data_IF_163751794810
#
_entry.id   IF_163751794810
#
_cell.length_a   1.000
_cell.length_b   1.000
_cell.length_c   1.000
_cell.angle_alpha   90.00
_cell.angle_beta   90.00
_cell.angle_gamma   90.00
#
_symmetry.space_group_name_H-M   'P 1'
#
loop_
_entity.id
_entity.type
_entity.pdbx_description
1 polymer ?
#
# COMPACT_ATOMS: atom_id res chain seq x y z
N UNK A 1 -40.87 -3.06 29.38
CA UNK A 1 -39.49 -2.88 28.33
C UNK A 1 -38.62 -2.42 29.25
N UNK A 2 -38.25 -3.13 30.27
CA UNK A 2 -36.82 -2.71 30.82
C UNK A 2 -35.59 -1.98 29.86
N UNK A 3 -35.40 -1.05 30.05
CA UNK A 3 -34.38 -0.35 28.84
C UNK A 3 -33.60 -1.43 29.67
N UNK A 4 -32.59 -1.79 29.25
CA UNK A 4 -31.24 -2.43 29.53
C UNK A 4 -30.16 -1.36 29.70
N UNK A 5 -29.84 -1.67 31.01
CA UNK A 5 -28.86 -0.92 31.40
C UNK A 5 -27.86 -0.92 30.59
N UNK A 6 -26.77 0.36 30.35
CA UNK A 6 -25.42 0.26 29.93
C UNK A 6 -24.74 -0.60 30.35
N UNK A 7 -23.75 -1.50 30.01
CA UNK A 7 -23.25 -2.63 30.69
C UNK A 7 -21.92 -1.50 31.28
N UNK A 8 -21.63 -1.78 32.31
CA UNK A 8 -20.88 -1.48 32.59
C UNK A 8 -19.14 -1.66 32.66
N UNK A 9 -18.57 -1.15 31.65
CA UNK A 9 -17.82 -1.35 31.05
C UNK A 9 -16.68 -2.35 32.17
N UNK A 10 -16.40 -3.51 32.06
CA UNK A 10 -15.29 -4.27 32.73
C UNK A 10 -14.16 -3.55 33.04
N UNK A 11 -13.70 -3.27 34.02
CA UNK A 11 -12.42 -2.18 34.41
C UNK A 11 -11.36 -2.90 33.80
N UNK A 12 -10.66 -2.86 32.27
CA UNK A 12 -9.79 -3.28 31.80
C UNK A 12 -8.27 -2.72 32.53
N UNK A 13 -7.44 -3.68 33.12
CA UNK A 13 -6.36 -3.52 33.43
C UNK A 13 -5.05 -3.17 32.10
N UNK A 14 -5.59 -1.79 31.81
CA UNK A 14 -4.86 -1.27 31.12
C UNK A 14 -2.86 -1.47 31.10
N UNK A 15 -2.48 -1.75 31.84
CA UNK A 15 -1.34 -1.72 32.19
C UNK A 15 -0.43 -3.06 31.65
N UNK A 16 -1.08 -4.40 32.31
CA UNK A 16 -1.08 -6.13 31.72
C UNK A 16 -1.65 -5.75 30.51
N UNK A 17 -2.10 -5.06 29.91
CA UNK A 17 -2.64 -5.45 28.36
C UNK A 17 -3.65 -5.79 27.76
N UNK A 18 -4.28 -6.23 26.77
CA UNK A 18 -5.35 -6.61 26.11
C UNK A 18 -5.20 -8.02 25.88
N UNK A 19 -6.28 -8.70 26.25
CA UNK A 19 -6.53 -10.25 25.98
C UNK A 19 -7.21 -10.15 24.53
N UNK A 20 -6.41 -11.19 23.27
CA UNK A 20 -6.90 -11.19 21.71
C UNK A 20 -8.34 -11.98 21.93
N UNK A 21 -9.27 -11.51 21.05
CA UNK A 21 -10.56 -12.25 21.22
C UNK A 21 -11.36 -11.38 20.08
N UNK A 22 -12.71 -12.00 19.57
CA UNK A 22 -13.45 -11.08 18.62
C UNK A 22 -14.98 -10.81 19.60
N UNK A 23 -14.47 -9.45 19.88
CA UNK A 23 -15.37 -8.49 20.67
C UNK A 23 -15.49 -7.31 20.00
N UNK A 24 -15.96 -6.72 18.88
CA UNK A 24 -15.53 -5.88 18.22
C UNK A 24 -16.30 -4.59 18.74
N UNK A 25 -15.65 -3.76 18.22
CA UNK A 25 -16.37 -2.30 18.90
C UNK A 25 -16.14 -1.13 18.05
N UNK A 26 -17.39 -0.40 17.65
CA UNK A 26 -17.01 1.05 17.10
C UNK A 26 -16.81 1.70 17.97
N UNK A 27 -15.88 2.64 17.71
CA UNK A 27 -15.19 3.78 18.57
C UNK A 27 -16.21 5.36 18.10
N UNK A 28 -16.19 6.59 18.64
CA UNK A 28 -17.17 7.71 18.05
C UNK A 28 -16.61 8.85 17.26
N UNK A 29 -15.06 7.50 17.21
CA UNK A 29 -13.78 8.38 15.81
C UNK A 29 -14.10 7.52 14.60
N UNK A 30 -15.49 6.97 14.61
CA UNK A 30 -15.44 5.70 13.16
C UNK A 30 -14.49 4.57 13.21
N UNK A 31 -13.65 4.40 13.72
CA UNK A 31 -12.66 3.11 13.90
C UNK A 31 -13.51 1.82 14.50
N UNK A 32 -12.81 0.65 14.01
CA UNK A 32 -13.40 -0.52 14.10
C UNK A 32 -12.09 -0.52 15.02
N UNK A 33 -12.47 -1.15 16.58
CA UNK A 33 -11.65 -1.99 17.20
C UNK A 33 -12.20 -3.31 17.59
N UNK A 34 -11.19 -4.23 17.18
CA UNK A 34 -11.34 -5.86 17.02
C UNK A 34 -11.81 -6.65 18.41
N UNK A 35 -11.41 -6.03 19.64
CA UNK A 35 -11.80 -5.86 20.81
C UNK A 35 -11.93 -4.86 21.77
N UNK A 36 -12.98 -4.61 22.70
CA UNK A 36 -13.51 -3.47 23.32
C UNK A 36 -11.99 -3.00 23.96
N UNK A 37 -11.54 -4.13 24.68
CA UNK A 37 -10.33 -3.50 25.78
C UNK A 37 -9.26 -2.69 24.71
N UNK A 38 -9.21 -2.80 23.44
CA UNK A 38 -8.12 -2.18 22.79
C UNK A 38 -8.83 -0.42 22.71
N UNK A 39 -10.50 -0.14 22.43
CA UNK A 39 -11.13 1.17 22.44
C UNK A 39 -10.61 1.50 23.89
N UNK A 40 -11.51 0.83 25.25
CA UNK A 40 -10.91 1.27 26.44
C UNK A 40 -9.76 1.65 27.22
N UNK A 41 -9.00 1.02 26.52
CA UNK A 41 -7.59 1.43 27.04
C UNK A 41 -6.69 2.55 26.06
N UNK A 42 -7.10 3.31 24.98
CA UNK A 42 -6.76 3.82 24.31
C UNK A 42 -7.58 5.18 24.33
N UNK A 43 -8.57 5.05 25.45
CA UNK A 43 -9.37 6.13 25.99
C UNK A 43 -10.36 6.56 24.91
N UNK A 44 -10.91 5.69 24.11
CA UNK A 44 -11.70 5.56 22.73
C UNK A 44 -13.45 5.38 23.55
N UNK A 45 -14.21 6.55 23.28
CA UNK A 45 -15.62 6.00 23.69
C UNK A 45 -15.80 5.26 22.77
N UNK A 46 -16.73 4.09 22.94
CA UNK A 46 -17.50 3.31 22.60
C UNK A 46 -18.82 3.85 21.70
N UNK A 47 -19.28 3.92 20.43
CA UNK A 47 -20.24 4.29 19.77
C UNK A 47 -21.64 3.20 19.66
N UNK A 48 -21.07 2.02 19.81
CA UNK A 48 -21.78 0.97 20.01
C UNK A 48 -20.73 -0.48 19.52
N UNK A 49 -22.05 -1.57 20.45
CA UNK A 49 -20.82 -2.67 19.95
C UNK A 49 -21.29 -3.60 18.65
N UNK A 50 -19.93 -4.16 18.45
CA UNK A 50 -19.89 -4.80 16.55
C UNK A 50 -19.17 -3.69 16.05
N UNK A 51 -18.51 -4.11 14.57
CA UNK A 51 -18.05 -2.82 13.88
C UNK A 51 -18.64 -2.02 13.55
N UNK A 52 -17.82 -0.71 13.03
CA UNK A 52 -18.19 0.57 12.35
C UNK A 52 -19.16 0.03 10.64
N UNK A 53 -20.27 0.57 10.60
CA UNK A 53 -20.85 0.60 9.49
C UNK A 53 -20.30 1.18 8.17
N UNK A 54 -19.04 1.56 7.85
CA UNK A 54 -18.49 1.86 5.75
C UNK A 54 -17.93 -0.08 7.00
N UNK A 55 -17.27 -0.46 5.40
CA UNK A 55 -17.06 -1.57 5.26
C UNK A 55 -15.77 -1.99 6.01
N UNK A 56 -15.83 -3.30 6.53
CA UNK A 56 -15.10 -3.46 7.50
C UNK A 56 -13.43 -3.65 7.49
N UNK A 57 -12.86 -3.16 8.07
CA UNK A 57 -11.29 -2.89 8.00
C UNK A 57 -10.73 -4.28 8.09
N UNK A 58 -10.23 -5.32 7.66
CA UNK A 58 -9.62 -7.01 8.11
C UNK A 58 -11.92 -7.80 8.44
N UNK A 59 -11.72 -8.32 6.96
CA UNK A 59 -12.45 -9.65 7.49
C UNK A 59 -11.81 -10.44 8.44
N UNK A 60 -12.70 -11.32 9.33
CA UNK A 60 -12.07 -11.67 10.55
C UNK A 60 -11.00 -12.78 10.25
N UNK A 61 -11.09 -13.04 9.22
CA UNK A 61 -10.10 -14.09 9.03
C UNK A 61 -8.72 -14.27 9.42
N UNK A 62 -7.90 -13.12 10.00
CA UNK A 62 -6.62 -12.95 10.61
C UNK A 62 -6.34 -12.50 11.67
N UNK A 63 -7.44 -12.56 12.26
CA UNK A 63 -7.10 -12.05 13.35
C UNK A 63 -6.72 -12.98 14.94
N UNK A 64 -5.25 -12.35 15.28
CA UNK A 64 -5.33 -13.27 16.46
C UNK A 64 -6.36 -13.35 17.60
N UNK A 65 -6.82 -14.68 18.17
CA UNK A 65 -7.47 -15.26 18.68
C UNK A 65 -7.24 -15.36 19.85
N UNK A 66 -5.62 -15.61 19.88
CA UNK A 66 -5.39 -16.37 21.32
C UNK A 66 -4.06 -15.49 21.42
N UNK A 67 -3.77 -15.38 22.72
CA UNK A 67 -2.21 -14.09 23.64
C UNK A 67 -3.03 -12.95 23.95
N UNK A 68 -2.39 -12.04 23.90
CA UNK A 68 -2.03 -10.85 24.57
C UNK A 68 -1.91 -9.51 23.88
N UNK A 69 -2.24 -8.16 24.00
CA UNK A 69 -1.53 -7.34 23.38
C UNK A 69 -1.10 -6.40 24.86
N UNK A 70 0.07 -6.13 24.56
CA UNK A 70 0.71 -5.22 25.72
C UNK A 70 0.47 -4.37 25.56
N UNK A 71 0.80 -3.66 26.85
CA UNK A 71 0.57 -2.38 27.18
C UNK A 71 1.37 -1.02 26.38
N UNK A 72 2.41 -2.10 26.06
CA UNK A 72 3.52 -1.31 24.59
C UNK A 72 3.02 -1.08 23.59
N UNK A 73 2.38 -2.40 23.23
CA UNK A 73 1.74 -2.27 21.40
C UNK A 73 0.47 -1.28 21.15
N UNK A 74 -0.37 -1.18 22.88
CA UNK A 74 -1.86 -0.30 22.29
C UNK A 74 -0.93 1.34 22.44
N UNK A 75 0.49 1.77 23.05
CA UNK A 75 0.76 3.25 22.88
C UNK A 75 1.23 3.53 22.10
N UNK A 76 1.96 2.58 21.26
CA UNK A 76 3.61 2.45 20.35
C UNK A 76 3.53 3.72 19.74
N UNK A 77 2.34 4.24 19.06
CA UNK A 77 1.77 5.22 17.92
C UNK A 77 1.37 6.16 18.34
N UNK A 78 0.41 6.26 19.47
CA UNK A 78 -0.50 7.16 20.26
C UNK A 78 0.10 8.21 19.69
N UNK A 79 1.33 9.03 19.95
CA UNK A 79 1.64 9.92 19.90
C UNK A 79 1.69 10.32 18.25
N UNK A 80 1.99 9.82 17.62
CA UNK A 80 1.81 9.64 15.85
C UNK A 80 0.08 10.08 15.42
N UNK A 81 -0.38 9.81 16.25
CA UNK A 81 -2.30 9.62 16.25
C UNK A 81 -2.55 8.19 15.65
N UNK A 82 -1.66 7.40 15.76
CA UNK A 82 -2.00 6.18 15.28
C UNK A 82 -2.83 5.25 16.37
N UNK A 83 -3.86 4.62 16.55
CA UNK A 83 -4.43 3.75 17.42
C UNK A 83 -4.54 2.43 17.41
N UNK A 84 -3.98 1.47 18.28
CA UNK A 84 -3.97 -0.07 18.08
C UNK A 84 -5.53 -0.74 18.06
N UNK A 85 -5.48 -1.09 16.93
CA UNK A 85 -6.93 -1.87 16.57
C UNK A 85 -6.62 -3.39 16.24
N UNK A 86 -6.46 -4.19 16.32
CA UNK A 86 -6.19 -5.43 16.20
C UNK A 86 -4.76 -6.32 16.02
N UNK A 87 -4.28 -7.82 16.33
CA UNK A 87 -3.13 -8.54 16.11
C UNK A 87 -3.48 -9.18 15.25
N UNK A 88 -2.73 -9.40 13.88
CA UNK A 88 -3.20 -9.94 12.73
C UNK A 88 -2.10 -11.37 12.52
N UNK A 89 -2.77 -12.34 12.35
CA UNK A 89 -1.81 -13.66 12.11
C UNK A 89 -1.45 -13.57 10.35
N UNK A 90 -0.49 -13.01 10.32
CA UNK A 90 0.15 -13.30 8.84
C UNK A 90 0.35 -14.91 8.31
N UNK A 91 0.28 -14.39 6.62
CA UNK A 91 0.35 -15.73 6.20
C UNK A 91 1.26 -15.56 5.24
N UNK A 92 2.06 -16.91 4.82
CA UNK A 92 3.05 -16.64 3.99
C UNK A 92 2.68 -17.21 2.52
N UNK A 93 3.31 -16.50 1.52
CA UNK A 93 2.94 -15.72 0.53
C UNK A 93 2.29 -16.96 -0.46
N UNK A 94 2.83 -18.50 -0.45
CA UNK A 94 2.59 -19.45 -1.35
C UNK A 94 1.07 -19.71 -0.53
N UNK A 95 0.68 -19.40 0.59
CA UNK A 95 -0.80 -19.64 0.66
C UNK A 95 -1.70 -18.81 0.25
N UNK A 96 -1.68 -17.50 -0.04
CA UNK A 96 -2.47 -16.59 -0.53
C UNK A 96 -2.66 -16.46 -2.09
N UNK A 97 -1.92 -17.53 -2.85
CA UNK A 97 -1.81 -17.34 -4.36
C UNK A 97 -2.50 -18.65 -4.51
N UNK A 98 -2.67 -19.98 -3.81
CA UNK A 98 -3.27 -20.72 -3.46
C UNK A 98 -5.05 -20.94 -3.56
N UNK A 99 -5.61 -19.29 -3.67
CA UNK A 99 -6.67 -19.46 -2.44
C UNK A 99 -7.84 -18.92 -3.57
N UNK A 100 -7.55 -17.99 -4.90
CA UNK A 100 -8.16 -17.12 -5.08
C UNK A 100 -8.15 -17.70 -6.68
N UNK A 101 -7.49 -18.71 -7.28
CA UNK A 101 -7.29 -18.72 -8.92
C UNK A 101 -9.01 -19.17 -9.43
N UNK A 102 -10.31 -19.67 -8.26
CA UNK A 102 -11.76 -19.80 -8.93
C UNK A 102 -12.49 -18.82 -8.42
N UNK A 103 -12.25 -17.96 -7.52
CA UNK A 103 -13.09 -17.29 -7.47
C UNK A 103 -13.16 -15.85 -8.67
N UNK A 104 -13.84 -16.30 -9.59
CA UNK A 104 -13.79 -15.45 -11.22
C UNK A 104 -14.60 -13.64 -10.86
N UNK A 105 -13.30 -13.06 -10.96
CA UNK A 105 -13.64 -11.57 -10.91
C UNK A 105 -15.42 -11.51 -10.90
N UNK A 106 -16.09 -11.26 -9.61
CA UNK A 106 -16.88 -10.64 -9.84
C UNK A 106 -17.22 -8.88 -10.02
N UNK A 107 -16.88 -9.01 -11.69
CA UNK A 107 -17.68 -7.63 -11.98
C UNK A 107 -19.28 -7.16 -11.32
N UNK A 108 -19.52 -8.07 -10.69
CA UNK A 108 -20.49 -7.24 -9.94
C UNK A 108 -20.16 -5.69 -8.97
N UNK A 109 -18.94 -5.24 -9.04
CA UNK A 109 -18.77 -3.94 -8.88
C UNK A 109 -19.36 -3.20 -9.88
N UNK A 110 -20.93 -3.60 -9.96
CA UNK A 110 -21.74 -2.36 -10.23
C UNK A 110 -20.72 -0.84 -10.44
N UNK A 111 -20.48 -0.40 -11.48
CA UNK A 111 -20.64 1.25 -11.59
C UNK A 111 -21.28 1.97 -9.96
N UNK A 112 -20.05 1.41 -9.26
CA UNK A 112 -20.18 2.78 -8.73
C UNK A 112 -19.35 4.18 -8.91
N UNK A 113 -19.84 4.60 -9.58
CA UNK A 113 -19.80 6.35 -9.97
C UNK A 113 -18.23 6.68 -9.68
N UNK A 114 -17.12 6.92 -10.55
CA UNK A 114 -16.09 7.88 -10.23
C UNK A 114 -16.32 9.06 -8.70
N UNK A 115 -17.23 8.79 -8.08
CA UNK A 115 -18.12 10.28 -7.57
C UNK A 115 -17.93 10.57 -5.90
N UNK A 116 -17.38 9.16 -5.04
CA UNK A 116 -17.50 9.55 -3.53
C UNK A 116 -16.25 9.70 -3.23
N UNK A 117 -15.09 10.28 -3.93
CA UNK A 117 -14.09 10.82 -3.11
C UNK A 117 -14.27 12.16 -2.59
N UNK A 118 -15.41 12.86 -2.87
CA UNK A 118 -15.99 13.84 -2.11
C UNK A 118 -16.21 14.02 -0.61
N UNK A 119 -16.90 12.98 -0.22
CA UNK A 119 -17.57 12.94 1.17
C UNK A 119 -16.86 12.14 1.85
N UNK A 120 -15.57 11.13 1.88
CA UNK A 120 -15.27 9.88 2.73
C UNK A 120 -13.79 9.97 3.49
N UNK A 121 -13.69 10.76 4.67
CA UNK A 121 -12.58 10.84 5.09
C UNK A 121 -11.63 9.59 5.50
N UNK A 122 -10.19 9.79 4.79
CA UNK A 122 -9.49 8.74 4.37
C UNK A 122 -9.19 8.42 5.67
N UNK A 123 -8.03 6.77 5.78
CA UNK A 123 -7.82 6.21 7.05
C UNK A 123 -6.62 6.01 6.68
N UNK A 124 -5.53 6.31 6.88
CA UNK A 124 -3.86 5.54 6.99
C UNK A 124 -4.07 4.26 8.35
N UNK A 125 -3.72 3.35 7.39
CA UNK A 125 -3.54 2.08 8.19
C UNK A 125 -1.83 1.61 8.28
N UNK A 126 -1.54 1.43 9.73
CA UNK A 126 -0.34 0.82 9.78
C UNK A 126 -0.42 -0.39 10.30
N UNK A 127 0.97 -0.77 10.07
CA UNK A 127 0.21 -2.38 10.03
C UNK A 127 2.24 -2.63 10.21
N UNK A 128 2.63 -3.20 11.01
CA UNK A 128 4.25 -3.68 12.07
C UNK A 128 3.98 -5.53 11.13
N UNK A 129 5.92 -5.65 11.21
CA UNK A 129 6.06 -7.09 10.52
C UNK A 129 5.53 -8.04 11.32
N UNK A 130 4.87 -8.01 12.79
CA UNK A 130 4.23 -8.61 13.41
C UNK A 130 3.14 -8.78 13.52
N UNK A 131 2.55 -7.99 12.88
CA UNK A 131 1.05 -8.10 12.53
C UNK A 131 0.04 -6.93 13.19
N UNK A 132 0.93 -6.62 14.28
CA UNK A 132 -0.27 -5.28 14.92
C UNK A 132 -0.34 -3.97 13.98
N UNK A 133 -1.48 -3.78 14.18
CA UNK A 133 -2.71 -3.17 13.29
C UNK A 133 -2.92 -1.39 13.93
N UNK A 134 -3.10 -0.67 13.40
CA UNK A 134 -3.16 0.38 13.90
C UNK A 134 -3.88 1.62 12.63
N UNK A 135 -4.78 2.25 13.11
CA UNK A 135 -5.59 3.12 12.21
C UNK A 135 -5.41 4.78 12.70
N UNK A 136 -5.47 5.31 11.73
CA UNK A 136 -5.06 7.22 12.19
C UNK A 136 -6.03 7.77 12.75
N UNK A 137 -6.66 8.33 13.84
CA UNK A 137 -7.73 8.09 14.66
C UNK A 137 -8.30 9.78 14.19
N UNK A 138 -7.82 10.47 13.36
CA UNK A 138 -8.53 11.82 12.98
C UNK A 138 -8.49 11.23 11.39
N UNK A 139 -9.75 11.82 11.25
CA UNK A 139 -10.08 12.19 9.37
C UNK A 139 -8.99 13.17 8.63
N UNK A 140 -7.70 12.50 8.10
CA UNK A 140 -6.99 13.80 6.91
C UNK A 140 -7.97 14.32 5.81
N UNK A 141 -7.66 15.53 5.96
CA UNK A 141 -8.71 16.77 5.35
C UNK A 141 -8.30 16.38 3.97
N UNK A 142 -9.06 16.54 2.68
CA UNK A 142 -8.52 16.32 1.89
C UNK A 142 -7.54 17.11 1.20
N UNK A 143 -7.07 16.93 0.03
CA UNK A 143 -6.57 18.04 -0.75
C UNK A 143 -7.35 18.14 -2.09
N UNK A 144 -7.64 19.24 -1.92
CA UNK A 144 -8.34 19.65 -3.45
C UNK A 144 -7.50 19.20 -4.79
N UNK A 145 -8.59 18.07 -4.82
CA UNK A 145 -8.03 17.86 -6.75
C UNK A 145 -8.72 18.63 -7.33
N UNK A 146 -7.91 20.06 -7.61
CA UNK A 146 -9.03 21.05 -8.36
C UNK A 146 -8.78 19.95 -10.41
N UNK A 147 -10.57 19.57 -9.79
CA UNK A 147 -11.17 20.00 -11.26
C UNK A 147 -12.81 19.07 -11.18
N UNK A 148 -13.62 19.67 -10.55
CA UNK A 148 -15.00 18.94 -11.53
C UNK A 148 -14.84 18.87 -12.72
N UNK A 149 -15.50 17.72 -13.72
CA UNK A 149 -16.77 17.55 -15.07
C UNK A 149 -16.56 16.44 -15.59
N UNK A 150 -17.08 15.90 -16.49
CA UNK A 150 -19.01 15.56 -16.48
C UNK A 150 -18.97 13.80 -16.71
N UNK A 151 -20.45 13.78 -16.04
CA UNK A 151 -20.45 12.31 -16.79
C UNK A 151 -20.59 11.98 -18.16
N UNK A 152 -19.96 10.76 -18.49
CA UNK A 152 -19.84 10.31 -19.52
C UNK A 152 -20.18 8.94 -20.21
N UNK A 153 -21.13 8.67 -20.73
CA UNK A 153 -22.15 7.29 -20.95
C UNK A 153 -21.21 6.51 -21.35
N UNK A 154 -21.20 5.58 -20.65
CA UNK A 154 -20.33 4.11 -21.38
C UNK A 154 -21.13 3.47 -22.27
N UNK A 155 -20.77 2.94 -23.48
CA UNK A 155 -21.31 2.41 -24.25
C UNK A 155 -20.84 0.62 -24.35
N UNK A 156 -22.11 -0.10 -23.46
CA UNK A 156 -21.89 -1.56 -23.20
C UNK A 156 -21.23 -2.41 -24.15
N UNK A 157 -20.64 -3.28 -23.42
CA UNK A 157 -19.63 -3.89 -24.63
C UNK A 157 -19.31 -5.62 -23.50
N UNK A 158 -19.54 -6.52 -24.16
CA UNK A 158 -19.70 -7.65 -23.29
C UNK A 158 -18.59 -8.13 -22.41
N UNK A 159 -18.61 -8.75 -21.18
CA UNK A 159 -17.91 -8.93 -20.13
C UNK A 159 -17.16 -10.00 -19.98
N UNK A 160 -15.84 -10.68 -20.87
CA UNK A 160 -15.74 -11.91 -20.64
C UNK A 160 -14.54 -12.21 -19.20
N UNK A 161 -14.45 -12.26 -18.33
CA UNK A 161 -13.86 -12.96 -17.70
C UNK A 161 -12.24 -13.40 -18.48
N UNK A 162 -11.37 -12.70 -17.63
CA UNK A 162 -9.86 -12.88 -18.99
C UNK A 162 -9.00 -13.63 -17.89
N UNK A 163 -8.00 -14.50 -17.90
CA UNK A 163 -7.31 -15.29 -17.49
C UNK A 163 -6.10 -14.28 -17.35
N UNK A 164 -5.13 -14.07 -16.20
CA UNK A 164 -4.19 -13.81 -15.77
C UNK A 164 -3.16 -13.36 -16.96
N UNK A 165 -2.25 -12.44 -17.55
CA UNK A 165 -1.21 -12.74 -18.80
C UNK A 165 0.07 -11.89 -17.83
N UNK A 166 1.22 -13.30 -17.35
CA UNK A 166 2.24 -13.33 -16.76
C UNK A 166 3.39 -12.28 -17.28
N UNK A 167 2.98 -12.00 -18.66
CA UNK A 167 3.64 -11.05 -19.52
C UNK A 167 3.10 -9.92 -19.91
N UNK A 168 3.33 -8.91 -19.47
CA UNK A 168 3.27 -7.58 -19.46
C UNK A 168 4.10 -6.69 -20.68
N UNK A 169 4.14 -7.73 -22.18
CA UNK A 169 5.28 -6.80 -22.79
C UNK A 169 4.43 -6.17 -23.65
N UNK A 170 4.95 -5.44 -24.26
CA UNK A 170 3.96 -3.94 -25.15
C UNK A 170 4.74 -3.87 -26.66
N UNK A 171 4.48 -4.71 -26.89
CA UNK A 171 4.92 -5.33 -28.78
C UNK A 171 6.23 -5.65 -28.43
N UNK A 172 7.57 -5.11 -29.03
CA UNK A 172 8.65 -5.62 -29.03
C UNK A 172 9.44 -5.75 -27.77
N UNK A 173 9.67 -6.81 -26.77
CA UNK A 173 10.50 -7.15 -25.36
C UNK A 173 11.64 -5.98 -25.57
N UNK A 174 11.69 -5.09 -24.83
CA UNK A 174 13.24 -3.58 -25.06
C UNK A 174 13.48 -4.15 -23.91
N UNK A 175 13.13 -5.07 -23.13
CA UNK A 175 13.86 -5.58 -21.35
C UNK A 175 15.13 -5.56 -21.71
N UNK A 176 15.93 -5.38 -20.42
CA UNK A 176 17.44 -5.96 -20.21
C UNK A 176 18.33 -6.02 -18.91
N UNK A 177 18.11 -6.99 -19.26
CA UNK A 177 19.43 -7.33 -17.59
C UNK A 177 20.42 -6.51 -17.17
N UNK A 178 20.16 -5.95 -15.76
CA UNK A 178 21.02 -4.95 -15.32
C UNK A 178 22.12 -5.64 -15.20
N UNK A 179 23.53 -5.35 -15.75
CA UNK A 179 24.67 -6.23 -15.19
C UNK A 179 25.35 -5.84 -13.86
N UNK A 180 25.08 -4.40 -13.91
CA UNK A 180 25.87 -3.46 -12.57
C UNK A 180 24.58 -2.65 -11.72
N UNK A 181 23.76 -3.52 -10.69
CA UNK A 181 22.67 -2.76 -9.47
C UNK A 181 23.67 -2.34 -8.90
N UNK A 182 24.62 -2.14 -8.56
CA UNK A 182 25.55 -1.06 -7.48
C UNK A 182 25.54 0.18 -8.27
N UNK A 183 25.25 0.90 -9.82
CA UNK A 183 25.27 2.09 -10.31
C UNK A 183 24.31 2.58 -9.43
N UNK A 184 24.64 3.96 -9.10
CA UNK A 184 24.28 4.80 -8.87
C UNK A 184 22.07 5.20 -9.45
N UNK A 185 22.61 4.36 -10.26
CA UNK A 185 20.37 4.41 -11.12
C UNK A 185 20.06 3.64 -10.59
N UNK A 186 20.53 2.57 -10.54
CA UNK A 186 19.88 1.26 -10.14
C UNK A 186 20.10 0.79 -8.63
N UNK A 187 20.73 1.05 -7.59
CA UNK A 187 20.92 1.11 -6.33
C UNK A 187 19.86 0.78 -5.30
N UNK A 188 19.13 2.20 -5.87
CA UNK A 188 17.91 2.17 -4.50
C UNK A 188 16.70 1.61 -5.49
N UNK A 189 16.90 0.47 -5.68
CA UNK A 189 15.99 -0.51 -6.66
C UNK A 189 15.79 -1.72 -6.15
N UNK A 190 15.23 -2.24 -5.47
CA UNK A 190 15.58 -3.52 -4.66
C UNK A 190 14.38 -4.37 -4.45
N UNK A 191 14.60 -6.06 -4.74
CA UNK A 191 13.41 -6.90 -4.40
C UNK A 191 12.87 -7.13 -2.77
N UNK A 192 11.09 -7.29 -2.99
CA UNK A 192 10.55 -7.22 -2.08
C UNK A 192 9.72 -8.70 -2.04
N UNK A 193 10.08 -9.66 -1.88
CA UNK A 193 9.44 -10.92 -1.97
C UNK A 193 8.49 -11.19 -2.59
N UNK A 194 9.32 -11.27 -4.19
CA UNK A 194 8.32 -11.81 -5.67
C UNK A 194 7.74 -10.30 -5.84
N UNK A 195 8.20 -9.16 -5.15
CA UNK A 195 7.35 -7.90 -5.57
C UNK A 195 8.84 -7.10 -5.97
N UNK A 196 8.94 -5.64 -6.43
CA UNK A 196 9.33 -4.65 -6.42
C UNK A 196 9.80 -3.54 -5.81
N UNK A 197 10.52 -2.80 -4.93
CA UNK A 197 10.76 -1.74 -4.23
C UNK A 197 11.41 -0.59 -4.69
N UNK A 198 11.33 0.84 -4.52
CA UNK A 198 12.05 2.20 -4.83
C UNK A 198 12.13 2.59 -3.23
N UNK A 199 13.43 2.70 -2.85
CA UNK A 199 13.73 3.52 -1.88
C UNK A 199 13.57 5.26 -2.14
N UNK A 200 12.76 5.81 -1.02
CA UNK A 200 12.26 7.10 -1.42
C UNK A 200 12.55 7.86 -0.17
N UNK A 201 13.37 7.24 1.07
CA UNK A 201 13.99 8.31 2.06
C UNK A 201 15.18 7.49 2.88
N UNK A 202 15.06 7.80 3.99
CA UNK A 202 16.34 7.05 4.91
C UNK A 202 15.95 6.05 5.14
N UNK A 203 14.33 5.90 5.44
CA UNK A 203 14.45 4.87 5.75
C UNK A 203 13.52 3.89 5.16
N UNK A 204 12.81 4.57 4.16
CA UNK A 204 11.42 4.02 3.28
C UNK A 204 11.50 3.70 2.06
N UNK A 205 10.95 2.90 1.73
CA UNK A 205 10.81 2.22 0.22
C UNK A 205 9.05 1.79 -0.32
N UNK A 206 8.60 2.51 -1.28
CA UNK A 206 7.54 2.41 -2.17
C UNK A 206 7.20 1.32 -2.48
N UNK A 207 6.13 0.68 -2.69
CA UNK A 207 5.35 -0.78 -3.06
C UNK A 207 4.68 -0.75 -3.33
N UNK A 208 3.70 -1.65 -4.23
CA UNK A 208 2.07 -1.77 -4.54
C UNK A 208 1.84 -2.28 -3.09
N UNK A 209 0.36 -1.51 -3.04
CA UNK A 209 -0.08 -2.45 -1.51
C UNK A 209 -1.09 -3.95 -1.78
N UNK A 210 -1.11 -4.21 -2.57
CA UNK A 210 -0.76 -5.59 -2.98
C UNK A 210 0.14 -6.36 -2.63
N UNK A 211 0.99 -6.29 -2.59
CA UNK A 211 2.22 -6.79 -2.33
C UNK A 211 2.70 -7.09 -0.78
N UNK A 212 1.52 -6.71 0.07
CA UNK A 212 1.41 -6.48 1.34
C UNK A 212 0.19 -7.24 1.92
N UNK A 213 -0.96 -6.72 1.06
CA UNK A 213 -2.27 -7.20 1.71
C UNK A 213 -3.31 -7.54 0.29
N UNK A 214 -4.37 -8.63 -0.05
CA UNK A 214 -4.72 -8.79 -1.29
C UNK A 214 -5.54 -9.24 -1.11
N UNK A 215 -6.85 -9.35 -1.44
CA UNK A 215 -8.10 -9.69 -1.05
C UNK A 215 -8.61 -10.36 -0.01
N UNK A 216 -8.21 -8.95 1.03
CA UNK A 216 -7.97 -9.22 2.45
C UNK A 216 -7.13 -9.83 3.21
N UNK A 217 -6.26 -10.73 2.82
CA UNK A 217 -5.08 -11.66 2.95
C UNK A 217 -3.89 -10.60 2.89
N UNK A 218 -2.89 -10.84 4.14
CA UNK A 218 -2.09 -10.43 5.21
C UNK A 218 -0.95 -11.22 4.64
N UNK A 219 0.18 -11.06 4.06
CA UNK A 219 1.24 -11.27 3.63
C UNK A 219 2.14 -11.06 4.43
N UNK A 220 2.85 -12.43 4.96
CA UNK A 220 4.56 -11.97 5.43
C UNK A 220 5.42 -11.18 5.29
N UNK A 221 5.76 -10.07 5.41
CA UNK A 221 6.68 -8.93 5.00
C UNK A 221 8.11 -9.71 4.74
N UNK A 222 8.15 -9.68 3.65
CA UNK A 222 9.65 -10.33 3.16
C UNK A 222 10.82 -9.27 3.65
N UNK A 223 11.85 -9.53 4.39
CA UNK A 223 13.33 -8.48 4.13
C UNK A 223 13.15 -7.68 2.28
N UNK A 224 13.74 -6.26 2.33
CA UNK A 224 13.68 -5.47 1.32
C UNK A 224 15.38 -5.76 1.20
N UNK A 225 15.64 -6.31 0.31
CA UNK A 225 17.30 -6.49 -0.67
C UNK A 225 17.27 -5.71 -1.83
N UNK A 226 17.99 -4.16 -1.53
CA UNK A 226 18.46 -3.14 -2.35
C UNK A 226 19.22 -3.77 -3.26
N UNK A 227 19.55 -3.33 -4.50
CA UNK A 227 20.43 -4.02 -5.45
C UNK A 227 20.44 -5.65 -5.71
N UNK A 228 19.79 -6.11 -4.92
CA UNK A 228 20.18 -7.52 -5.67
C UNK A 228 20.26 -8.17 -6.63
N UNK A 229 21.50 -9.10 -6.91
CA UNK A 229 22.26 -9.46 -8.35
C UNK A 229 22.34 -11.08 -8.11
N UNK A 230 20.95 -11.42 -8.18
CA UNK A 230 20.88 -13.34 -8.24
C UNK A 230 20.92 -13.46 -6.64
N UNK A 231 22.06 -14.30 -6.61
CA UNK A 231 21.77 -14.43 -4.89
C UNK A 231 22.99 -13.69 -4.12
N UNK A 232 23.75 -12.70 -4.72
CA UNK A 232 24.54 -11.58 -4.16
C UNK A 232 23.48 -10.65 -3.88
N UNK A 233 23.65 -10.18 -2.33
CA UNK A 233 22.70 -8.91 -1.81
C UNK A 233 24.10 -7.75 -1.20
N UNK A 234 24.56 -6.88 -2.23
CA UNK A 234 25.05 -5.65 -2.07
C UNK A 234 25.70 -4.86 -0.81
N UNK A 235 24.64 -4.96 -0.36
CA UNK A 235 23.83 -4.00 0.64
C UNK A 235 23.18 -4.60 1.73
N UNK A 236 23.36 -6.05 1.92
CA UNK A 236 22.62 -6.82 2.85
C UNK A 236 21.09 -6.58 2.67
N UNK A 237 20.29 -7.29 3.69
CA UNK A 237 18.84 -7.17 3.70
C UNK A 237 18.33 -6.21 4.67
N UNK A 238 17.26 -5.81 4.83
CA UNK A 238 16.53 -4.92 5.11
C UNK A 238 15.21 -4.79 5.98
N UNK A 239 15.02 -5.33 7.40
CA UNK A 239 13.76 -5.72 7.66
C UNK A 239 12.82 -4.81 7.43
N UNK A 240 11.44 -5.29 7.29
CA UNK A 240 10.28 -3.98 8.03
C UNK A 240 10.23 -4.09 9.14
N UNK A 241 9.79 -2.77 9.40
CA UNK A 241 9.18 -2.18 10.86
C UNK A 241 8.27 -2.37 10.53
N UNK A 242 7.21 -1.26 9.94
CA UNK A 242 5.74 -1.64 9.74
C UNK A 242 6.04 -0.97 8.10
N UNK A 243 4.59 -1.27 7.69
CA UNK A 243 3.96 -0.56 6.57
C UNK A 243 2.65 0.29 6.77
N UNK A 244 2.86 1.52 5.98
CA UNK A 244 1.20 2.51 5.83
C UNK A 244 0.45 2.37 4.52
N UNK A 245 -0.58 2.35 4.99
CA UNK A 245 -1.28 1.80 3.16
C UNK A 245 -3.06 2.52 3.52
N UNK A 246 -3.78 2.52 2.79
CA UNK A 246 -5.25 3.22 2.77
C UNK A 246 -6.01 2.44 3.06
N UNK A 247 -6.71 2.45 4.14
CA UNK A 247 -7.92 1.46 4.33
C UNK A 247 -8.61 1.01 3.76
N UNK A 248 -9.09 1.99 2.51
CA UNK A 248 -9.88 1.82 1.38
C UNK A 248 -9.36 1.19 0.21
N UNK A 249 -7.70 0.57 0.24
CA UNK A 249 -7.23 -0.20 -0.51
C UNK A 249 -7.58 -1.72 0.09
N UNK A 250 -7.50 -2.03 1.16
CA UNK A 250 -7.93 -3.39 1.94
C UNK A 250 -9.41 -3.56 2.19
N UNK A 251 -10.26 -2.37 2.14
CA UNK A 251 -11.88 -2.92 2.03
C UNK A 251 -12.32 -3.20 0.79
N UNK A 252 -11.68 -2.35 -0.30
CA UNK A 252 -11.91 -2.42 -1.60
C UNK A 252 -11.26 -3.39 -2.89
N UNK A 253 -10.19 -3.25 -2.63
CA UNK A 253 -9.16 -3.38 -3.57
C UNK A 253 -9.21 -2.32 -4.37
N UNK A 254 -9.37 -1.02 -3.94
CA UNK A 254 -9.13 0.57 -4.73
C UNK A 254 -7.92 0.33 -5.44
N UNK A 255 -8.09 0.50 -6.76
CA UNK A 255 -6.80 -0.19 -7.87
C UNK A 255 -6.08 1.88 -7.26
N UNK A 256 -6.86 2.54 -8.12
CA UNK A 256 -6.22 4.22 -7.16
C UNK A 256 -5.58 4.41 -6.28
N UNK A 257 -5.35 3.73 -5.45
CA UNK A 257 -4.57 3.09 -4.00
C UNK A 257 -3.67 2.25 -3.28
N UNK A 258 -3.54 1.15 -4.60
CA UNK A 258 -2.68 0.29 -4.70
C UNK A 258 -1.04 0.65 -4.61
N UNK A 259 -0.91 1.45 -3.42
CA UNK A 259 0.84 1.63 -3.08
C UNK A 259 1.03 1.53 -1.67
N UNK A 260 2.11 1.33 -0.98
CA UNK A 260 2.21 1.54 0.33
C UNK A 260 3.45 1.57 0.37
N UNK A 261 3.83 2.75 1.68
CA UNK A 261 5.16 2.87 2.11
C UNK A 261 5.14 2.20 2.72
N UNK A 262 6.69 1.93 3.13
CA UNK A 262 7.30 0.39 3.70
C UNK A 262 8.17 1.05 4.66
N UNK A 263 8.45 1.34 5.93
CA UNK A 263 9.39 1.51 6.66
C UNK A 263 10.11 0.49 7.11
N UNK A 264 11.71 0.63 7.25
CA UNK A 264 12.63 -0.39 7.29
C UNK A 264 13.41 0.08 8.06
N UNK A 265 13.81 -1.24 8.92
CA UNK A 265 14.53 -1.01 10.49
C UNK A 265 16.57 -0.94 9.97
N UNK A 266 17.19 -0.46 10.42
CA UNK A 266 18.95 -0.99 10.03
C UNK A 266 18.71 -1.95 9.40
N UNK A 267 19.64 -2.45 8.50
CA UNK A 267 20.45 -3.49 8.44
C UNK A 267 21.46 -4.46 9.89
N UNK A 268 21.97 -5.62 9.89
CA UNK A 268 22.67 -5.56 10.59
C UNK A 268 23.95 -5.42 11.49
N UNK A 269 24.47 -4.22 10.16
CA UNK A 269 25.85 -3.15 10.96
C UNK A 269 24.75 -1.88 11.11
N UNK A 270 23.59 -1.63 11.40
CA UNK A 270 23.25 -0.23 11.97
C UNK A 270 23.03 0.54 11.09
N UNK A 271 22.92 0.30 9.72
CA UNK A 271 23.34 1.42 8.34
C UNK A 271 21.44 1.39 8.42
N UNK A 272 21.44 2.44 7.45
CA UNK A 272 19.89 2.89 6.89
C UNK A 272 19.87 2.56 5.74
N UNK A 273 18.88 1.91 5.06
CA UNK A 273 18.67 1.42 3.38
C UNK A 273 19.23 3.02 2.56
N UNK A 274 18.79 4.28 2.85
CA UNK A 274 18.68 5.39 2.03
C UNK A 274 20.33 5.99 2.41
N UNK A 275 21.10 5.85 3.65
CA UNK A 275 22.35 6.38 3.76
C UNK A 275 22.98 5.31 2.92
N UNK A 276 23.06 4.12 2.85
CA UNK A 276 23.75 3.29 1.64
C UNK A 276 23.49 3.30 0.04
N UNK A 277 22.52 3.12 -0.17
CA UNK A 277 22.37 3.22 -1.67
C UNK A 277 21.85 4.80 -1.76
N UNK A 278 21.40 5.45 -1.05
CA UNK A 278 21.08 6.63 -1.91
C UNK A 278 19.19 6.63 -1.89
N UNK A 279 18.34 7.82 -2.67
CA UNK A 279 16.97 7.41 -2.76
C UNK A 279 16.52 8.62 -3.88
N UNK A 280 15.27 8.05 -4.55
CA UNK A 280 14.86 8.49 -5.47
C UNK A 280 13.95 9.56 -4.59
N UNK A 281 14.17 10.73 -5.52
CA UNK A 281 12.76 12.04 -4.82
C UNK A 281 11.68 11.88 -5.69
N UNK A 282 10.54 11.94 -4.50
CA UNK A 282 9.38 11.58 -4.61
C UNK A 282 8.47 12.94 -5.85
N UNK A 283 7.96 13.23 -7.02
CA UNK A 283 7.46 13.94 -7.73
C UNK A 283 6.24 13.84 -7.82
N UNK A 284 5.67 14.89 -8.02
CA UNK A 284 3.92 14.91 -8.44
C UNK A 284 4.00 14.37 -9.61
N UNK A 285 2.84 13.72 -10.40
CA UNK A 285 2.81 13.07 -11.33
C UNK A 285 2.45 14.11 -12.81
N UNK A 286 1.72 15.44 -12.13
CA UNK A 286 1.39 16.62 -13.04
C UNK A 286 2.91 17.20 -13.50
N UNK A 287 4.28 16.60 -12.83
CA UNK A 287 5.17 17.00 -13.36
C UNK A 287 5.85 15.80 -14.42
N UNK A 288 5.52 14.84 -14.28
CA UNK A 288 5.96 13.97 -15.64
C UNK A 288 6.53 14.23 -17.08
N UNK A 289 7.07 13.82 -17.77
CA UNK A 289 7.28 14.27 -19.07
C UNK A 289 6.56 13.01 -19.73
N UNK A 290 6.76 12.43 -20.71
CA UNK A 290 6.39 11.67 -21.77
C UNK A 290 6.94 10.35 -21.98
N UNK A 291 7.85 10.15 -20.57
CA UNK A 291 9.08 9.20 -20.65
C UNK A 291 8.95 8.97 -19.15
N UNK A 292 9.30 7.21 -19.00
CA UNK A 292 9.48 6.71 -18.19
C UNK A 292 10.69 5.24 -18.21
N UNK A 293 10.98 4.67 -17.27
CA UNK A 293 11.37 3.50 -17.02
C UNK A 293 10.47 2.89 -16.12
N UNK A 294 10.54 1.51 -15.82
CA UNK A 294 10.74 0.45 -14.85
C UNK A 294 11.77 -0.15 -14.81
N UNK A 295 12.51 -0.36 -13.40
CA UNK A 295 13.34 -0.96 -13.30
C UNK A 295 12.72 -1.67 -11.68
N UNK A 296 13.39 -3.00 -12.15
CA UNK A 296 12.52 -4.60 -11.29
C UNK A 296 12.99 -5.63 -11.17
N UNK A 297 12.34 -6.40 -10.14
CA UNK A 297 11.94 -7.75 -10.04
C UNK A 297 11.45 -8.86 -10.38
N UNK A 298 11.52 -8.84 -12.16
CA UNK A 298 10.23 -9.85 -12.58
C UNK A 298 10.69 -11.28 -12.28
N UNK A 299 9.71 -12.10 -11.65
CA UNK A 299 9.64 -13.08 -10.66
C UNK A 299 8.91 -14.23 -11.71
N UNK A 300 7.58 -14.05 -11.86
CA UNK A 300 6.47 -14.85 -13.04
C UNK A 300 7.25 -16.04 -13.87
N UNK A 301 8.16 -15.02 -14.91
CA UNK A 301 8.75 -15.87 -16.11
C UNK A 301 10.23 -15.84 -15.83
N UNK A 302 10.40 -15.29 -15.22
CA UNK A 302 11.94 -15.15 -14.69
C UNK A 302 12.30 -15.59 -13.27
N UNK A 303 13.48 -15.26 -12.96
CA UNK A 303 14.20 -16.22 -11.94
C UNK A 303 13.93 -15.21 -10.50
N UNK A 304 13.24 -14.00 -10.44
CA UNK A 304 13.22 -13.41 -9.61
C UNK A 304 13.87 -12.66 -8.70
N UNK A 305 15.12 -12.69 -9.43
CA UNK A 305 16.16 -12.23 -8.30
C UNK A 305 17.37 -11.50 -9.22
N UNK A 306 16.96 -11.54 -10.14
CA UNK A 306 17.77 -10.49 -11.24
C UNK A 306 17.03 -9.47 -11.51
N UNK A 307 17.80 -8.38 -11.55
CA UNK A 307 17.38 -6.96 -12.09
C UNK A 307 17.13 -6.52 -13.20
N UNK A 308 15.84 -6.04 -14.13
CA UNK A 308 15.98 -6.18 -15.09
C UNK A 308 15.67 -4.26 -15.07
N UNK A 309 15.86 -3.53 -16.22
CA UNK A 309 15.26 -2.26 -16.88
C UNK A 309 14.51 -2.82 -18.11
N UNK A 310 13.62 -1.99 -17.97
CA UNK A 310 12.47 -1.94 -19.36
C UNK A 310 12.53 -0.99 -20.69
N UNK A 311 13.87 -0.71 -20.81
CA UNK A 311 14.70 0.58 -21.46
C UNK A 311 13.89 1.75 -21.33
N UNK A 312 14.02 2.89 -22.10
CA UNK A 312 12.97 3.57 -21.92
C UNK A 312 11.52 3.85 -22.83
N UNK A 313 10.34 4.09 -22.27
CA UNK A 313 9.32 3.69 -22.67
C UNK A 313 8.29 5.35 -22.83
N UNK A 314 7.47 5.26 -23.48
CA UNK A 314 6.10 5.96 -23.58
C UNK A 314 5.38 6.29 -22.24
N UNK A 315 5.00 7.41 -21.86
CA UNK A 315 3.88 7.57 -20.72
C UNK A 315 2.53 8.02 -21.42
N UNK A 316 1.78 7.46 -21.55
CA UNK A 316 0.68 8.18 -22.28
C UNK A 316 -0.12 8.89 -21.42
N UNK A 317 -0.43 10.46 -21.84
CA UNK A 317 -0.68 11.04 -21.24
C UNK A 317 0.19 12.15 -20.36
N UNK A 318 0.84 12.99 -20.74
CA UNK A 318 1.85 13.59 -20.44
C UNK A 318 1.19 14.84 -20.05
N UNK A 319 1.54 16.03 -19.17
CA UNK A 319 0.95 16.96 -18.24
C UNK A 319 0.11 17.82 -19.20
N UNK A 320 0.49 18.23 -20.63
CA UNK A 320 -0.21 18.88 -21.40
C UNK A 320 -1.51 18.66 -21.75
N UNK A 321 -1.94 17.21 -22.06
CA UNK A 321 -2.64 16.71 -22.71
C UNK A 321 -3.97 15.78 -22.02
N UNK A 322 -3.54 15.44 -20.64
CA UNK A 322 -4.46 14.68 -20.05
C UNK A 322 -4.54 14.59 -18.76
N UNK A 323 -4.07 15.41 -17.78
CA UNK A 323 -4.37 16.08 -16.39
C UNK A 323 -6.08 16.05 -16.22
N UNK A 324 -7.04 16.33 -17.56
CA UNK A 324 -8.25 16.48 -17.22
C UNK A 324 -9.09 15.16 -17.64
N UNK A 325 -8.59 14.21 -17.25
CA UNK A 325 -9.48 12.64 -17.81
C UNK A 325 -9.58 11.45 -16.45
N UNK A 326 -8.74 11.68 -15.00
CA UNK A 326 -8.75 10.47 -14.33
C UNK A 326 -7.63 10.36 -13.11
N UNK A 327 -6.51 11.73 -12.99
CA UNK A 327 -6.13 12.05 -12.01
C UNK A 327 -5.22 10.83 -11.22
N UNK A 328 -5.43 9.84 -11.55
CA UNK A 328 -4.90 8.21 -10.19
C UNK A 328 -4.45 7.72 -10.58
N UNK A 329 -3.92 7.47 -11.91
CA UNK A 329 -2.72 6.64 -12.63
C UNK A 329 -2.16 7.13 -13.54
N UNK A 330 -1.42 6.29 -13.56
CA UNK A 330 -0.19 6.32 -14.97
C UNK A 330 0.23 5.10 -15.63
N UNK A 331 -0.33 5.18 -17.05
CA UNK A 331 -0.85 4.50 -18.27
C UNK A 331 0.87 4.95 -18.96
N UNK A 332 1.58 3.36 -19.12
CA UNK A 332 2.99 3.21 -19.43
C UNK A 332 3.03 2.29 -20.38
N UNK A 333 3.64 2.62 -21.72
CA UNK A 333 4.09 1.04 -22.50
C UNK A 333 5.55 0.94 -22.14
N UNK A 334 5.96 0.79 -20.72
CA UNK A 334 7.01 0.31 -20.33
C UNK A 334 7.17 -1.60 -19.99
N UNK A 335 7.80 -2.35 -20.81
CA UNK A 335 7.35 -3.93 -20.82
C UNK A 335 7.64 -4.17 -19.44
N UNK A 336 6.64 -5.06 -18.86
CA UNK A 336 6.95 -5.80 -17.66
C UNK A 336 6.23 -7.05 -17.18
N UNK A 337 6.07 -7.75 -16.44
CA UNK A 337 5.90 -9.14 -15.62
C UNK A 337 5.51 -9.23 -14.68
N UNK A 338 4.96 -10.11 -13.88
CA UNK A 338 4.79 -10.57 -12.73
C UNK A 338 5.86 -10.21 -11.47
N UNK A 339 6.02 -9.78 -10.95
CA UNK A 339 7.46 -9.57 -9.87
C UNK A 339 7.24 -8.03 -9.54
N UNK A 340 7.48 -6.70 -11.38
CA UNK A 340 7.17 -5.70 -11.08
C UNK A 340 6.64 -4.96 -10.14
N UNK A 341 5.52 -5.29 -9.89
CA UNK A 341 4.80 -4.96 -8.92
C UNK A 341 5.45 -4.26 -7.79
N UNK A 342 5.19 -3.13 -7.44
CA UNK A 342 5.95 -1.74 -6.79
C UNK A 342 6.89 -1.18 -6.95
N UNK A 343 7.51 -1.29 -8.63
CA UNK A 343 8.67 -0.96 -8.90
C UNK A 343 8.06 0.66 -9.44
N UNK A 344 8.78 1.70 -8.92
CA UNK A 344 8.74 2.92 -9.11
C UNK A 344 8.75 3.21 -10.74
N UNK A 345 7.83 3.96 -11.05
CA UNK A 345 7.48 4.36 -12.49
C UNK A 345 8.31 6.33 -12.37
N UNK A 346 9.47 6.04 -13.31
CA UNK A 346 10.43 6.88 -12.60
C UNK A 346 11.25 6.92 -13.79
N UNK A 347 11.82 8.04 -13.85
CA UNK A 347 12.75 9.17 -14.93
C UNK A 347 13.41 10.47 -13.96
N UNK A 348 14.98 9.88 -14.45
CA UNK A 348 16.06 10.32 -13.85
C UNK A 348 15.94 9.75 -12.06
N UNK A 349 15.86 10.83 -11.14
CA UNK A 349 16.06 10.80 -9.76
C UNK A 349 14.83 10.71 -9.06
N UNK A 350 13.92 10.77 -9.86
CA UNK A 350 12.26 11.11 -9.67
C UNK A 350 11.62 9.91 -9.57
N UNK A 351 11.21 9.72 -8.63
CA UNK A 351 9.41 8.71 -9.05
C UNK A 351 8.39 9.70 -8.87
N UNK A 352 7.25 8.90 -9.83
CA UNK A 352 6.31 9.86 -9.91
C UNK A 352 5.23 8.65 -9.96
N UNK A 353 4.73 7.58 -9.63
CA UNK A 353 4.02 6.78 -9.23
C UNK A 353 4.93 5.03 -8.70
N UNK A 354 4.18 4.27 -9.00
CA UNK A 354 4.45 3.11 -8.81
C UNK A 354 3.81 2.15 -9.66
N UNK A 355 4.30 0.85 -10.03
CA UNK A 355 3.86 0.22 -11.15
C UNK A 355 3.15 -0.68 -10.74
N UNK A 356 1.77 -1.29 -10.88
CA UNK A 356 1.15 -2.27 -10.06
C UNK A 356 0.33 -3.66 -10.81
N UNK A 357 0.14 -2.78 -12.07
CA UNK A 357 -0.82 -4.28 -12.74
C UNK A 357 0.02 -4.36 -14.47
N UNK A 358 -0.11 -4.63 -14.82
CA UNK A 358 0.34 -4.80 -16.57
C UNK A 358 -1.40 -5.46 -17.34
N UNK A 359 -1.37 -4.70 -18.62
CA UNK A 359 -2.42 -5.03 -20.06
C UNK A 359 -3.59 -5.69 -19.65
N UNK A 360 -4.02 -4.22 -18.62
CA UNK A 360 -5.56 -4.56 -17.83
C UNK A 360 -6.55 -4.21 -19.91
N UNK A 361 -7.04 -5.50 -19.91
CA UNK A 361 -8.42 -5.41 -20.98
C UNK A 361 -7.66 -5.00 -22.33
N UNK A 362 -6.78 -5.51 -21.99
CA UNK A 362 -5.72 -5.67 -23.92
C UNK A 362 -5.54 -4.22 -24.22
N UNK A 363 -5.50 -3.40 -23.65
CA UNK A 363 -5.28 -1.85 -24.35
C UNK A 363 -3.93 -1.29 -24.81
N UNK A 364 -2.91 -2.67 -24.38
CA UNK A 364 -1.47 -2.27 -25.05
C UNK A 364 -0.94 -1.12 -23.99
N UNK A 365 -0.81 -1.36 -23.04
CA UNK A 365 -0.22 -0.16 -21.62
C UNK A 365 -0.93 -0.86 -20.58
N UNK A 366 0.68 -0.62 -19.58
CA UNK A 366 0.54 -0.76 -18.42
C UNK A 366 0.15 -0.04 -17.52
N UNK A 367 0.22 0.15 -16.15
CA UNK A 367 -0.69 0.85 -15.23
C UNK A 367 0.48 0.74 -13.59
N UNK A 368 -0.11 1.98 -13.15
CA UNK A 368 0.20 1.87 -11.82
C UNK A 368 -0.47 3.48 -11.26
N UNK A 369 -0.31 3.66 -10.06
CA UNK A 369 -0.90 4.67 -9.39
C UNK A 369 0.12 5.96 -8.99
N UNK A 370 -0.70 7.08 -9.49
CA UNK A 370 -0.22 8.24 -9.86
C UNK A 370 0.28 8.98 -8.58
N UNK A 371 0.82 9.15 -8.06
CA UNK A 371 1.31 10.70 -6.91
C UNK A 371 1.17 12.04 -7.17
N UNK A 372 0.09 11.70 -6.78
CA UNK A 372 -0.81 13.28 -7.07
C UNK A 372 -1.77 13.62 -6.27
N UNK A 373 -2.34 14.53 -5.75
CA UNK A 373 -3.43 14.52 -5.15
C UNK A 373 -3.19 14.28 -3.05
N UNK A 374 -4.00 13.13 -2.58
CA UNK A 374 -3.68 13.29 -1.30
C UNK A 374 -2.70 11.69 -1.34
N UNK A 375 -2.50 11.08 -2.60
CA UNK A 375 -1.22 9.67 -2.46
C UNK A 375 0.26 10.24 -2.48
N UNK A 376 -0.07 11.62 -3.05
CA UNK A 376 1.66 12.18 -3.07
C UNK A 376 1.33 13.11 -1.34
N UNK A 377 0.54 13.16 -1.03
CA UNK A 377 0.81 13.87 0.72
C UNK A 377 1.16 12.63 1.41
N UNK A 378 0.47 11.14 1.18
CA UNK A 378 0.63 10.18 2.27
C UNK A 378 2.33 9.77 1.91
N UNK A 379 2.40 9.74 0.37
CA UNK A 379 3.96 8.91 0.24
C UNK A 379 5.19 10.35 0.50
N UNK A 380 4.80 11.13 0.89
CA UNK A 380 5.96 12.06 1.54
C UNK A 380 5.52 12.05 2.78
N UNK A 381 4.81 11.76 3.56
CA UNK A 381 4.42 12.21 4.94
C UNK A 381 4.95 10.63 5.71
N UNK A 382 4.41 9.78 4.57
CA UNK A 382 4.71 8.18 5.56
C UNK A 382 6.18 8.00 5.24
N UNK A 383 7.00 8.52 4.12
CA UNK A 383 8.20 8.36 4.07
C UNK A 383 9.02 9.25 4.77
N UNK A 384 8.65 10.30 5.28
CA UNK A 384 9.47 11.08 6.42
C UNK A 384 8.76 11.36 7.82
N UNK A 385 8.80 10.18 8.74
CA UNK A 385 7.74 10.53 10.32
C UNK A 385 8.02 11.87 10.99
N UNK A 386 8.96 12.65 10.79
CA UNK A 386 9.14 13.89 10.95
C UNK A 386 8.62 15.04 10.71
N UNK A 387 7.89 14.85 9.27
CA UNK A 387 6.52 15.76 8.69
C UNK A 387 5.33 15.86 9.03
N UNK A 388 5.25 14.69 10.62
CA UNK A 388 3.96 14.62 11.38
C UNK A 388 4.25 15.86 12.54
N UNK A 389 5.24 16.28 12.65
CA UNK A 389 5.43 17.58 13.74
C UNK A 389 5.00 18.73 13.57
N UNK A 390 5.23 19.35 12.42
CA UNK A 390 5.30 20.83 11.32
C UNK A 390 3.86 21.54 11.50
N UNK A 391 2.23 20.70 11.42
CA UNK A 391 1.26 20.80 11.39
C UNK A 391 0.37 20.92 12.73
N UNK A 392 1.33 20.99 13.88
CA UNK A 392 0.29 21.36 15.48
C UNK A 392 1.02 22.89 15.51
N UNK A 393 1.73 23.47 15.12
CA UNK A 393 2.06 24.47 15.08
C UNK A 393 1.88 25.97 14.04
N UNK A 394 0.24 26.28 14.03
CA UNK A 394 -0.36 27.80 13.99
C UNK A 394 -1.71 27.90 14.50
#
# INVERSE_FOLDING_TARGET
>A
MAAAKPPVAETYDCDSGCNHGLKPVCGTDQVTYWHECYAVCQQVTIARYGACTAAPPTQPFQQKTDGKATAKQLKRFSTEGFLFTASLQLVDGSDADDADDDEGDDESSGDRSNDDLADNPWHPVRVTADGDCYVYSEALPELDEDAELPDDEEQGGDKQKQPFDPQSIIGSDTSSVVANTRDWRYRTIGDFGGCSATVVSRTSILTAAHCIVHGGKWKTLKDFIPARQGHNWPYGSFKVEYVELFQEWIDSNRMSLDFAVVTLQPNSQGWYVGDVVGRKRIRSAARMGDSAWIVGYPGVTRDGVTMYHSGRCEVWGSPAARFRRRGNFIDHRCDTQGGNSGSGISYQSYVYGVHTNGNIRRRGYNHGVALSGSRLLAARRWSHPYFQIVSKSE
#
